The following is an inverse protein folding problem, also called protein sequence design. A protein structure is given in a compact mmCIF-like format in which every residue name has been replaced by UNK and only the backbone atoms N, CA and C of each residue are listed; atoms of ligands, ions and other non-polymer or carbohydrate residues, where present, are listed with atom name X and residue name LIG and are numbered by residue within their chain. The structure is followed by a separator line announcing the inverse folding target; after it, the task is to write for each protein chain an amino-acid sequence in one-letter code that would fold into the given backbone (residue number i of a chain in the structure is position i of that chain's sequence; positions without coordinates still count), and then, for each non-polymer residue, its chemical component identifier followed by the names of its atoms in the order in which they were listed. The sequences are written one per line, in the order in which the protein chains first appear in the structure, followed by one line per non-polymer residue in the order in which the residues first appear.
data_IF_870214925388
#
_entry.id   IF_870214925388
#
_cell.length_a   1.000
_cell.length_b   1.000
_cell.length_c   1.000
_cell.angle_alpha   90.00
_cell.angle_beta   90.00
_cell.angle_gamma   90.00
#
_symmetry.space_group_name_H-M   'P 1'
#
loop_
_entity.id
_entity.type
_entity.pdbx_description
1 polymer ?
#
# COMPACT_ATOMS: atom_id res chain seq x y z
N UNK A 1 2.62 15.08 -2.20
CA UNK A 1 2.26 15.47 -0.74
C UNK A 1 0.88 15.87 -0.32
N UNK A 2 -0.03 15.35 0.48
CA UNK A 2 -1.35 16.27 1.03
C UNK A 2 -1.12 17.56 2.04
N UNK A 3 -2.25 17.74 2.11
CA UNK A 3 -2.27 18.94 3.22
C UNK A 3 -3.39 18.63 4.36
N UNK A 4 -3.58 17.06 4.11
CA UNK A 4 -4.61 17.25 5.65
C UNK A 4 -3.62 16.06 6.71
N UNK A 5 -2.78 16.06 7.35
CA UNK A 5 -1.95 15.44 8.32
C UNK A 5 -2.68 16.13 9.33
N UNK A 6 -1.84 15.77 10.65
CA UNK A 6 -1.99 16.12 12.12
C UNK A 6 -1.26 16.72 12.82
N UNK A 7 -1.19 17.43 13.44
CA UNK A 7 -0.02 17.87 14.21
C UNK A 7 1.30 18.91 14.00
N UNK A 8 1.77 19.54 14.41
CA UNK A 8 3.19 20.48 13.88
C UNK A 8 4.29 19.22 13.40
N UNK A 9 4.48 19.68 12.38
CA UNK A 9 5.79 19.35 11.73
C UNK A 9 7.15 19.22 12.81
N UNK A 10 7.48 18.06 13.30
CA UNK A 10 8.69 18.41 13.51
C UNK A 10 9.95 17.25 12.67
N UNK A 11 10.78 17.59 13.62
CA UNK A 11 12.41 17.01 12.59
C UNK A 11 11.91 15.82 12.04
N UNK A 12 11.32 14.39 12.56
CA UNK A 12 10.89 13.74 12.35
C UNK A 12 9.98 13.35 11.05
N UNK A 13 9.05 14.09 11.06
CA UNK A 13 8.20 14.34 10.03
C UNK A 13 8.93 15.32 8.68
N UNK A 14 9.93 15.93 9.00
CA UNK A 14 10.71 16.44 8.03
C UNK A 14 11.72 15.51 6.97
N UNK A 15 12.19 14.67 8.38
CA UNK A 15 12.60 13.13 7.79
C UNK A 15 12.70 12.42 6.84
N UNK A 16 10.58 12.20 7.19
CA UNK A 16 9.87 11.34 6.53
C UNK A 16 9.64 12.00 5.19
N UNK A 17 9.51 13.03 5.13
CA UNK A 17 9.36 13.99 3.88
C UNK A 17 10.40 13.94 2.56
N UNK A 18 11.48 14.02 3.70
CA UNK A 18 12.76 14.50 2.17
C UNK A 18 12.68 12.53 1.58
N UNK A 19 12.47 11.83 2.69
CA UNK A 19 12.65 10.33 2.16
C UNK A 19 11.52 9.69 1.31
N UNK A 20 10.25 10.44 1.38
CA UNK A 20 8.87 10.57 0.85
C UNK A 20 9.17 11.01 -0.92
N UNK A 21 9.79 12.09 -0.56
CA UNK A 21 9.95 12.61 -1.72
C UNK A 21 11.58 12.45 -2.68
N UNK A 22 12.41 11.84 -1.87
CA UNK A 22 13.78 10.92 -2.65
C UNK A 22 12.86 9.71 -3.38
N UNK A 23 12.51 9.32 -2.87
CA UNK A 23 11.80 7.85 -3.56
C UNK A 23 10.35 8.02 -4.26
N UNK A 24 9.69 8.97 -4.65
CA UNK A 24 8.49 9.15 -5.50
C UNK A 24 7.20 8.58 -4.59
N UNK A 25 7.48 8.86 -3.91
CA UNK A 25 6.36 8.45 -2.47
C UNK A 25 5.29 9.47 -2.32
N UNK A 26 4.06 9.07 -1.72
CA UNK A 26 3.22 10.04 -1.48
C UNK A 26 2.62 9.52 -0.02
N UNK A 27 2.68 10.38 0.73
CA UNK A 27 2.32 10.12 2.34
C UNK A 27 0.86 10.39 2.38
N UNK A 28 0.20 8.71 2.53
CA UNK A 28 -1.09 8.39 2.38
C UNK A 28 -2.28 9.19 3.35
N UNK A 29 -1.30 9.03 4.59
CA UNK A 29 -2.35 10.01 6.40
C UNK A 29 -2.37 11.80 5.81
N UNK A 30 -1.41 12.11 5.01
CA UNK A 30 -2.07 13.58 4.88
C UNK A 30 -2.61 14.06 3.44
N UNK A 31 -2.91 12.96 2.79
CA UNK A 31 -3.98 13.35 1.22
C UNK A 31 -5.19 13.07 1.58
N UNK A 32 -6.25 12.76 2.59
CA UNK A 32 -7.66 12.50 2.77
C UNK A 32 -7.94 13.47 3.79
N UNK A 33 -8.86 14.03 3.51
CA UNK A 33 -9.39 14.83 4.68
C UNK A 33 -10.61 13.96 5.42
N UNK A 34 -9.94 14.11 6.40
CA UNK A 34 -10.68 13.18 7.66
C UNK A 34 -10.61 14.35 8.90
N UNK A 35 -11.57 14.38 10.17
CA UNK A 35 -11.76 14.35 11.36
C UNK A 35 -10.48 13.82 12.14
N UNK A 36 -9.92 14.34 12.67
CA UNK A 36 -8.87 14.08 13.93
C UNK A 36 -9.05 13.01 14.53
N UNK A 37 -10.05 12.22 14.63
CA UNK A 37 -10.28 11.10 15.43
C UNK A 37 -10.40 9.91 14.33
N UNK A 38 -9.77 10.20 13.44
CA UNK A 38 -9.37 8.99 12.26
C UNK A 38 -7.76 9.22 11.42
N UNK A 39 -7.06 10.29 12.38
CA UNK A 39 -5.88 10.98 11.81
C UNK A 39 -4.57 10.03 13.04
N UNK A 40 -5.43 10.42 14.63
CA UNK A 40 -3.86 10.20 15.81
C UNK A 40 -3.96 8.77 14.99
N UNK A 41 -2.30 7.78 15.45
CA UNK A 41 -2.31 6.24 15.72
C UNK A 41 -2.00 6.54 17.03
N UNK A 42 -1.78 7.14 17.76
CA UNK A 42 -1.26 7.01 19.16
C UNK A 42 -1.55 7.78 20.46
N UNK A 43 -2.18 7.78 21.09
CA UNK A 43 -2.88 8.40 22.57
C UNK A 43 -1.67 8.17 23.42
N UNK A 44 -1.71 9.09 23.96
CA UNK A 44 -0.61 8.85 25.75
C UNK A 44 -1.22 8.44 26.12
N UNK A 45 -0.61 7.64 27.63
CA UNK A 45 -1.05 7.15 28.64
C UNK A 45 -2.24 7.57 29.70
N UNK A 46 -1.96 8.93 29.15
CA UNK A 46 -2.67 10.04 30.56
C UNK A 46 -4.22 10.68 29.32
N UNK A 47 -3.87 10.01 28.55
CA UNK A 47 -5.25 9.91 27.32
C UNK A 47 -5.45 11.74 26.47
N UNK A 48 -4.89 12.55 26.83
CA UNK A 48 -4.49 13.72 26.43
C UNK A 48 -3.92 13.75 25.52
N UNK A 49 -2.59 13.57 25.08
CA UNK A 49 -1.47 13.73 23.72
C UNK A 49 -2.17 13.03 22.74
N UNK A 50 -2.38 13.44 21.81
CA UNK A 50 -2.57 12.20 20.33
C UNK A 50 -1.80 12.50 19.61
N UNK A 51 -1.22 11.80 18.63
CA UNK A 51 -0.35 12.20 17.70
C UNK A 51 -0.32 11.32 16.51
N UNK A 52 -0.02 11.50 15.03
CA UNK A 52 -0.01 10.56 14.32
C UNK A 52 1.54 10.14 13.79
N UNK A 53 1.74 8.51 14.26
CA UNK A 53 3.07 8.30 13.77
C UNK A 53 3.52 6.90 12.97
N UNK A 54 1.95 6.41 12.55
CA UNK A 54 1.78 5.30 11.92
C UNK A 54 1.68 5.73 10.30
N UNK A 55 1.97 5.42 9.31
CA UNK A 55 1.98 6.37 8.18
C UNK A 55 1.82 5.30 7.41
N UNK A 56 1.23 5.01 6.12
CA UNK A 56 1.31 4.50 4.93
C UNK A 56 1.51 5.27 4.07
N UNK A 57 2.96 5.18 2.84
CA UNK A 57 3.27 5.46 2.26
C UNK A 57 3.12 4.82 0.68
N UNK A 58 2.81 5.47 -0.34
CA UNK A 58 2.12 4.83 -1.57
C UNK A 58 2.96 5.38 -2.63
N UNK A 59 3.73 4.49 -3.61
CA UNK A 59 4.63 5.33 -4.79
C UNK A 59 3.65 6.30 -5.42
N UNK A 60 3.70 7.33 -5.94
CA UNK A 60 3.25 8.39 -6.72
C UNK A 60 2.83 7.79 -7.89
N UNK A 61 3.49 6.73 -8.65
CA UNK A 61 2.45 5.74 -9.64
C UNK A 61 0.91 5.40 -9.24
N UNK A 62 1.32 4.80 -8.03
CA UNK A 62 -0.11 4.07 -7.74
C UNK A 62 -0.73 4.93 -6.97
N UNK A 63 -0.64 5.87 -6.74
CA UNK A 63 -1.47 7.31 -5.84
C UNK A 63 -3.03 7.04 -6.11
N UNK A 64 -3.41 6.94 -7.46
CA UNK A 64 -4.94 7.38 -7.57
C UNK A 64 -5.60 5.76 -7.55
N UNK A 65 -4.63 4.69 -7.01
CA UNK A 65 -5.10 3.10 -6.45
C UNK A 65 -5.43 3.35 -4.90
N UNK A 66 -5.06 4.33 -4.19
CA UNK A 66 -5.17 4.21 -3.34
C UNK A 66 -6.41 5.20 -2.76
N UNK A 67 -7.29 4.65 -2.20
CA UNK A 67 -8.80 5.24 -2.13
C UNK A 67 -8.91 6.22 -0.70
N UNK A 68 -8.09 5.21 0.65
CA UNK A 68 -8.59 6.08 1.71
C UNK A 68 -7.43 5.61 2.48
N UNK A 69 -7.16 6.72 3.57
CA UNK A 69 -5.84 5.97 5.00
C UNK A 69 -6.45 7.02 6.10
N UNK A 70 -6.37 5.83 7.03
CA UNK A 70 -7.38 6.55 8.15
C UNK A 70 -6.72 5.54 9.59
N UNK A 71 -6.97 6.17 10.96
CA UNK A 71 -6.91 5.58 11.78
C UNK A 71 -8.09 4.93 11.95
N UNK A 72 -8.38 3.16 13.10
CA UNK A 72 -9.38 3.00 13.01
C UNK A 72 -9.26 3.04 14.49
N UNK A 73 -10.41 3.78 15.48
CA UNK A 73 -9.85 3.81 17.25
C UNK A 73 -11.26 2.27 17.60
N UNK A 74 -11.95 2.05 16.73
CA UNK A 74 -12.86 0.87 17.01
C UNK A 74 -11.73 -0.47 17.13
N UNK A 75 -10.68 -0.51 16.54
CA UNK A 75 -10.07 -1.95 17.04
C UNK A 75 -9.34 -2.05 18.70
N UNK A 76 -10.02 -3.16 18.72
CA UNK A 76 -9.21 -3.53 20.31
C UNK A 76 -8.22 -4.23 20.04
N UNK A 77 -6.85 -3.75 20.29
CA UNK A 77 -5.81 -3.96 19.82
C UNK A 77 -4.86 -4.54 21.24
N UNK A 78 -5.59 -3.92 22.09
CA UNK A 78 -4.57 -3.72 23.42
C UNK A 78 -3.26 -2.93 23.12
N UNK A 79 -2.89 -1.86 22.69
CA UNK A 79 -2.07 -1.21 22.64
C UNK A 79 -2.56 0.14 22.66
N UNK A 80 -1.84 1.28 23.14
CA UNK A 80 -2.06 2.54 23.03
C UNK A 80 -1.89 3.14 21.45
N UNK A 81 -1.47 2.48 20.66
CA UNK A 81 -1.66 2.72 19.29
C UNK A 81 -3.52 2.08 18.35
N UNK A 82 -3.85 3.19 17.71
CA UNK A 82 -4.48 3.04 16.55
C UNK A 82 -4.57 2.06 15.60
N UNK A 83 -5.09 1.31 15.12
CA UNK A 83 -4.50 0.87 14.11
C UNK A 83 -5.14 1.58 12.58
N UNK A 84 -3.33 1.44 11.62
CA UNK A 84 -4.05 2.42 10.57
C UNK A 84 -4.34 1.81 9.19
N UNK A 85 -5.69 1.97 8.74
CA UNK A 85 -6.23 1.17 7.67
C UNK A 85 -5.44 1.77 6.66
N UNK A 86 -5.43 1.17 5.27
CA UNK A 86 -5.21 1.78 4.17
C UNK A 86 -6.38 0.96 2.75
N UNK A 87 -6.98 1.40 1.95
CA UNK A 87 -7.68 1.04 1.44
C UNK A 87 -7.74 1.37 -0.10
N UNK A 88 -7.31 0.34 -1.06
CA UNK A 88 -7.25 0.33 -2.08
C UNK A 88 -8.09 -0.14 -3.45
N UNK A 89 -7.61 0.48 -4.11
CA UNK A 89 -8.60 -0.03 -5.96
C UNK A 89 -7.76 -0.50 -6.66
N UNK A 90 -7.30 -1.81 -7.11
CA UNK A 90 -6.30 -2.51 -7.61
C UNK A 90 -6.76 -3.17 -8.87
N UNK A 91 -6.39 -2.40 -10.04
CA UNK A 91 -6.75 -3.32 -11.45
C UNK A 91 -5.70 -4.70 -11.44
N UNK A 92 -5.46 -5.85 -11.18
CA UNK A 92 -4.94 -6.92 -11.39
C UNK A 92 -4.84 -7.63 -12.80
N UNK A 93 -3.89 -7.85 -13.30
CA UNK A 93 -3.85 -8.49 -14.96
C UNK A 93 -3.98 -9.73 -14.27
N UNK A 94 -4.96 -10.49 -14.89
CA UNK A 94 -4.66 -12.29 -15.25
C UNK A 94 -3.33 -12.94 -14.97
N UNK A 95 -2.95 -13.49 -14.38
CA UNK A 95 -1.71 -14.28 -14.61
C UNK A 95 -2.61 -15.37 -15.77
N UNK A 96 -2.06 -15.83 -16.06
CA UNK A 96 -2.59 -16.76 -17.51
C UNK A 96 -1.33 -17.65 -17.45
N UNK A 97 -1.80 -18.54 -16.77
CA UNK A 97 -0.36 -19.82 -16.82
C UNK A 97 -0.47 -20.31 -18.23
N UNK A 98 0.40 -20.36 -18.78
CA UNK A 98 0.92 -21.01 -19.56
C UNK A 98 1.07 -21.89 -19.83
N UNK A 99 -0.49 -23.11 -20.15
CA UNK A 99 -0.43 -24.33 -20.25
C UNK A 99 0.41 -25.04 -21.44
N UNK A 100 1.57 -25.34 -21.10
CA UNK A 100 2.02 -25.75 -22.45
C UNK A 100 1.52 -26.50 -23.30
N UNK A 101 1.78 -26.20 -24.71
CA UNK A 101 0.64 -26.78 -25.49
C UNK A 101 1.35 -28.12 -25.48
N UNK A 102 0.06 -29.15 -25.38
CA UNK A 102 0.43 -30.28 -25.19
C UNK A 102 1.43 -30.52 -26.27
N UNK A 103 1.85 -30.81 -26.44
CA UNK A 103 3.40 -31.90 -27.39
C UNK A 103 2.52 -32.00 -28.24
N UNK A 104 2.62 -31.77 -29.82
CA UNK A 104 1.60 -32.68 -31.07
C UNK A 104 2.20 -34.17 -30.70
N UNK A 105 1.43 -34.62 -30.85
CA UNK A 105 2.08 -36.10 -31.00
C UNK A 105 2.79 -36.48 -31.56
N UNK A 106 3.86 -37.39 -31.51
CA UNK A 106 5.32 -37.80 -32.31
C UNK A 106 4.51 -38.10 -33.23
N UNK A 107 5.21 -37.10 -35.08
CA UNK A 107 4.28 -37.59 -35.96
C UNK A 107 5.77 -39.00 -36.61
N UNK A 108 4.99 -40.21 -36.32
CA UNK A 108 5.99 -41.07 -36.26
C UNK A 108 6.02 -41.45 -38.22
N UNK A 109 5.58 -40.93 -38.65
CA UNK A 109 5.86 -40.91 -40.55
C UNK A 109 7.21 -40.09 -41.08
N UNK A 110 7.44 -39.36 -40.09
CA UNK A 110 9.23 -38.85 -40.15
C UNK A 110 10.09 -39.52 -39.71
N UNK A 111 9.60 -40.32 -38.82
CA UNK A 111 10.86 -41.22 -38.73
C UNK A 111 10.90 -42.53 -39.46
N UNK A 112 10.19 -42.56 -40.52
CA UNK A 112 10.13 -43.78 -41.58
C UNK A 112 11.90 -43.16 -41.96
N UNK A 113 12.56 -43.44 -42.50
CA UNK A 113 14.05 -43.12 -43.68
C UNK A 113 13.06 -43.92 -44.65
N UNK A 114 13.48 -43.02 -45.96
CA UNK A 114 13.22 -43.15 -47.33
C UNK A 114 13.52 -44.03 -47.96
N UNK A 115 14.05 -45.34 -47.59
CA UNK A 115 14.64 -46.32 -48.08
C UNK A 115 13.53 -47.89 -48.76
N UNK A 116 13.16 -47.44 -49.69
CA UNK A 116 12.57 -48.05 -50.83
C UNK A 116 12.92 -47.73 -52.41
#
# INVERSE_FOLDING_TARGET
MGCHGLGNRNENAERLIDFALSNDLDIGGSLFQHRDIHKYSWTSPDGITRNQIDHCLVSRKWRTSLMDVRSHRGADVGSDHNQTIAKFKVKLKKNVKQVPYPNPPFDWYKLLDSTV
#
